data_IF_297642396049
#
_entry.id   IF_297642396049
#
_cell.length_a   1.000
_cell.length_b   1.000
_cell.length_c   1.000
_cell.angle_alpha   90.00
_cell.angle_beta   90.00
_cell.angle_gamma   90.00
#
_symmetry.space_group_name_H-M   'P 1'
#
loop_
_entity.id
_entity.type
_entity.pdbx_description
1 polymer ?
#
# COMPACT_ATOMS: atom_id res chain seq x y z
N UNK A 1 3.02 3.75 -7.14
CA UNK A 1 1.93 4.12 -5.87
C UNK A 1 0.72 4.10 -7.11
N UNK A 2 -0.33 3.49 -6.07
CA UNK A 2 -1.39 3.42 -7.49
C UNK A 2 -1.99 4.86 -7.07
N UNK A 3 -2.94 5.51 -7.79
CA UNK A 3 -3.74 6.60 -8.13
C UNK A 3 -4.65 6.67 -7.13
N UNK A 4 -5.39 7.66 -7.15
CA UNK A 4 -7.17 7.60 -6.75
C UNK A 4 -7.99 6.59 -7.19
N UNK A 5 -8.11 6.68 -8.80
CA UNK A 5 -8.96 6.53 -9.58
C UNK A 5 -8.61 5.06 -9.30
N UNK A 6 -7.28 4.18 -9.59
CA UNK A 6 -7.12 3.05 -9.55
C UNK A 6 -7.72 2.94 -8.24
N UNK A 7 -7.36 3.15 -7.10
CA UNK A 7 -7.52 2.85 -6.06
C UNK A 7 -9.31 2.15 -5.57
N UNK A 8 -9.86 3.85 -6.01
CA UNK A 8 -11.80 3.77 -6.22
C UNK A 8 -12.02 2.26 -7.11
N UNK A 9 -11.46 1.80 -8.24
CA UNK A 9 -11.64 1.21 -9.07
C UNK A 9 -11.44 -0.41 -8.02
N UNK A 10 -10.47 -0.63 -7.38
CA UNK A 10 -10.35 -1.75 -6.83
C UNK A 10 -11.08 -1.66 -5.75
N UNK A 11 -11.84 -0.83 -5.11
CA UNK A 11 -12.59 -0.67 -3.92
C UNK A 11 -13.97 -1.14 -4.23
N UNK A 12 -14.00 -0.89 -5.90
CA UNK A 12 -15.37 -0.96 -6.26
C UNK A 12 -16.13 0.10 -6.20
N UNK A 13 -15.93 1.57 -6.04
CA UNK A 13 -16.59 2.85 -5.50
C UNK A 13 -16.52 3.39 -6.95
N UNK A 14 -17.46 3.14 -7.60
CA UNK A 14 -18.26 4.05 -8.11
C UNK A 14 -18.81 5.76 -8.37
N UNK A 15 -19.08 6.35 -7.09
CA UNK A 15 -19.06 7.06 -6.99
C UNK A 15 -18.26 7.74 -5.71
N UNK A 16 -17.42 9.18 -5.94
CA UNK A 16 -16.33 9.45 -4.67
C UNK A 16 -16.63 10.57 -4.60
N UNK A 17 -17.50 11.02 -3.33
CA UNK A 17 -17.42 12.43 -2.86
C UNK A 17 -16.24 12.95 -2.25
N UNK A 18 -15.84 14.05 -2.09
CA UNK A 18 -14.72 15.41 -1.26
C UNK A 18 -14.29 14.06 0.07
N UNK A 19 -15.63 13.81 0.77
CA UNK A 19 -15.08 13.08 1.82
C UNK A 19 -14.47 11.70 1.68
N UNK A 20 -14.79 11.09 0.48
CA UNK A 20 -14.53 9.43 0.11
C UNK A 20 -12.67 9.65 -0.28
N UNK A 21 -12.73 11.11 -1.50
CA UNK A 21 -11.77 11.24 -1.74
C UNK A 21 -10.68 11.29 -0.72
N UNK A 22 -11.04 12.16 0.15
CA UNK A 22 -9.73 12.30 1.47
C UNK A 22 -9.56 11.07 2.28
N UNK A 23 -10.56 10.02 2.17
CA UNK A 23 -9.89 8.69 3.00
C UNK A 23 -9.16 7.95 2.42
N UNK A 24 -9.75 7.89 0.77
CA UNK A 24 -8.19 7.29 -0.07
C UNK A 24 -7.08 7.92 -0.28
N UNK A 25 -7.09 9.31 -0.17
CA UNK A 25 -5.53 9.93 -0.16
C UNK A 25 -4.35 9.57 0.83
N UNK A 26 -5.26 9.68 2.51
CA UNK A 26 -4.81 9.37 3.43
C UNK A 26 -4.36 7.61 3.89
N UNK A 27 -5.37 7.23 3.15
CA UNK A 27 -4.76 5.63 2.94
C UNK A 27 -3.62 5.05 2.30
N UNK A 28 -3.41 5.94 1.02
CA UNK A 28 -2.41 5.99 0.19
C UNK A 28 -1.31 6.37 0.45
N UNK A 29 -1.66 7.89 1.42
CA UNK A 29 -0.07 8.40 2.02
C UNK A 29 0.44 7.44 3.25
N UNK A 30 -0.46 6.95 4.41
CA UNK A 30 -0.63 5.64 4.67
C UNK A 30 0.23 4.25 4.42
N UNK A 31 0.16 3.86 3.43
CA UNK A 31 0.52 3.03 2.84
C UNK A 31 2.01 3.26 2.25
N UNK A 32 2.14 4.28 1.84
CA UNK A 32 3.16 4.55 0.95
C UNK A 32 4.47 4.79 2.09
N UNK A 33 4.19 5.79 3.27
CA UNK A 33 5.06 5.51 4.26
C UNK A 33 5.57 4.06 4.94
N UNK A 34 4.32 3.06 5.35
CA UNK A 34 4.46 1.68 5.64
C UNK A 34 5.69 1.05 4.60
N UNK A 35 5.54 1.45 3.60
CA UNK A 35 6.05 0.19 2.31
C UNK A 35 7.75 1.24 2.69
N UNK A 36 7.24 2.75 2.19
CA UNK A 36 9.07 2.93 3.02
C UNK A 36 9.98 2.54 3.80
N UNK A 37 8.95 2.01 5.01
CA UNK A 37 9.87 2.37 6.02
C UNK A 37 10.09 0.12 6.21
N UNK A 38 9.07 -0.77 5.31
CA UNK A 38 9.38 -1.78 4.55
C UNK A 38 10.10 -2.46 4.23
N UNK A 39 10.30 -1.79 2.53
CA UNK A 39 11.48 -2.44 1.45
C UNK A 39 12.15 -1.21 1.69
N UNK A 40 12.14 -0.51 2.27
CA UNK A 40 13.05 1.33 2.06
C UNK A 40 12.52 2.42 1.44
N UNK A 41 13.56 3.42 1.58
CA UNK A 41 12.57 4.60 1.08
C UNK A 41 13.01 5.15 -0.51
N UNK A 42 13.74 4.00 -1.07
CA UNK A 42 13.95 4.00 -2.74
C UNK A 42 12.72 2.82 -3.36
N UNK A 43 11.89 2.25 -2.81
CA UNK A 43 11.09 1.20 -3.45
C UNK A 43 10.73 1.77 -4.32
N UNK A 44 10.85 0.40 -5.85
CA UNK A 44 10.21 0.68 -6.74
C UNK A 44 8.86 0.86 -6.92
N UNK A 45 8.19 2.01 -6.82
CA UNK A 45 6.69 2.28 -7.08
C UNK A 45 6.09 1.58 -8.05
N UNK A 46 6.67 1.65 -9.06
CA UNK A 46 6.03 1.22 -10.48
C UNK A 46 6.22 -0.45 -10.99
N UNK A 47 6.79 -1.23 -9.81
CA UNK A 47 6.94 -2.51 -9.55
C UNK A 47 5.49 -3.01 -9.48
N UNK A 48 4.80 -4.01 -10.05
CA UNK A 48 3.73 -4.61 -10.38
C UNK A 48 3.19 -5.43 -8.97
N UNK A 49 4.04 -5.88 -8.46
CA UNK A 49 4.11 -6.21 -7.25
C UNK A 49 3.56 -5.47 -6.10
N UNK A 50 4.61 -4.02 -6.41
CA UNK A 50 4.77 -3.07 -5.49
C UNK A 50 3.26 -2.61 -5.19
N UNK A 51 2.67 -2.30 -6.47
CA UNK A 51 1.22 -1.90 -6.57
C UNK A 51 0.25 -2.44 -6.29
N UNK A 52 0.32 -4.23 -6.78
CA UNK A 52 -0.88 -4.94 -5.73
C UNK A 52 -0.65 -4.80 -4.43
N UNK A 53 0.55 -4.83 -3.47
CA UNK A 53 0.78 -4.79 -2.31
C UNK A 53 0.32 -3.65 -1.55
N UNK A 54 0.27 -2.24 -2.35
CA UNK A 54 0.35 -1.07 -1.98
C UNK A 54 -1.56 -1.00 -1.81
N UNK A 55 -2.66 -1.99 -3.02
CA UNK A 55 -3.77 -1.62 -3.02
C UNK A 55 -4.52 -2.58 -1.97
N UNK A 56 -4.08 -3.75 -1.69
CA UNK A 56 -4.12 -5.07 -0.52
C UNK A 56 -4.18 -3.97 0.61
N UNK A 57 -3.11 -3.32 1.08
CA UNK A 57 -2.95 -2.52 1.82
C UNK A 57 -3.63 -1.40 2.34
N UNK A 58 -4.08 -0.62 1.14
CA UNK A 58 -5.09 0.27 1.33
C UNK A 58 -6.33 0.10 1.28
N UNK A 59 -6.38 -0.68 -0.05
CA UNK A 59 -8.30 -1.75 0.94
C UNK A 59 -7.82 -1.87 2.24
N UNK A 60 -7.63 -2.54 2.94
CA UNK A 60 -7.51 -2.85 4.37
C UNK A 60 -7.86 -1.58 5.30
N UNK A 61 -7.01 -0.87 5.16
CA UNK A 61 -6.87 0.29 5.63
C UNK A 61 -8.08 1.36 5.25
N UNK A 62 -8.74 1.54 4.43
CA UNK A 62 -9.75 1.83 3.99
C UNK A 62 -10.98 1.00 4.68
N UNK A 63 -11.17 0.13 4.78
CA UNK A 63 -12.19 -1.06 5.45
C UNK A 63 -12.21 -0.88 6.97
N UNK A 64 -10.77 -0.92 7.55
CA UNK A 64 -11.30 -0.50 8.79
C UNK A 64 -10.60 0.79 9.34
N UNK A 65 -11.08 2.09 8.64
CA UNK A 65 -10.70 3.42 8.91
C UNK A 65 -10.91 4.08 10.30
N UNK A 66 -12.15 3.01 10.88
CA UNK A 66 -12.65 3.90 12.13
C UNK A 66 -11.83 2.63 13.15
N UNK A 67 -11.07 1.94 12.72
CA UNK A 67 -10.22 1.42 13.37
C UNK A 67 -8.35 1.54 13.40
N UNK A 68 -8.39 2.90 13.69
CA UNK A 68 -7.14 3.75 12.90
C UNK A 68 -5.15 2.69 12.79
N UNK A 69 -5.79 2.05 14.10
CA UNK A 69 -4.59 1.68 14.81
C UNK A 69 -4.21 -0.18 14.11
N UNK A 70 -5.39 -0.42 13.28
CA UNK A 70 -5.18 -1.60 13.24
C UNK A 70 -4.97 -2.37 12.01
N UNK A 71 -3.99 -2.69 11.12
CA UNK A 71 -4.18 -3.52 9.92
C UNK A 71 -4.40 -4.77 10.42
N UNK A 72 -5.41 -5.77 9.81
CA UNK A 72 -5.77 -7.02 9.87
C UNK A 72 -4.30 -7.61 10.10
N UNK A 73 -4.00 -8.81 11.19
CA UNK A 73 -2.87 -9.91 11.26
C UNK A 73 -2.16 -10.33 10.17
N UNK A 74 -3.29 -10.58 9.39
CA UNK A 74 -2.68 -11.39 8.05
C UNK A 74 -2.42 -10.62 6.79
N UNK A 75 -2.95 -9.20 6.93
CA UNK A 75 -2.55 -8.53 5.91
C UNK A 75 -0.90 -8.06 5.90
N UNK A 76 -0.42 -7.72 7.29
CA UNK A 76 0.28 -7.32 7.96
C UNK A 76 1.47 -8.03 7.92
N UNK A 77 1.12 -9.35 8.16
CA UNK A 77 2.07 -10.51 7.42
C UNK A 77 2.53 -10.59 6.22
N UNK A 78 1.36 -10.85 5.53
CA UNK A 78 1.58 -10.69 3.90
C UNK A 78 2.68 -9.35 3.81
N UNK A 79 2.03 -7.84 4.18
CA UNK A 79 2.86 -6.96 3.27
C UNK A 79 4.56 -7.16 3.71
N UNK A 80 4.37 -7.86 5.00
CA UNK A 80 5.68 -8.12 5.80
C UNK A 80 6.52 -8.94 4.69
N UNK A 81 6.01 -10.19 4.51
CA UNK A 81 6.26 -11.12 3.79
C UNK A 81 7.12 -10.50 2.37
N UNK A 82 6.12 -9.95 1.92
CA UNK A 82 5.78 -9.61 0.30
C UNK A 82 7.53 -8.58 1.00
N UNK A 83 7.46 -7.42 1.15
CA UNK A 83 8.54 -6.60 1.29
C UNK A 83 9.85 -6.93 1.48
N UNK A 84 9.99 -7.93 2.39
CA UNK A 84 11.09 -8.80 3.04
C UNK A 84 11.69 -9.41 1.44
N UNK A 85 10.71 -10.13 0.75
CA UNK A 85 11.26 -10.89 -0.77
C UNK A 85 11.52 -9.74 -1.31
N UNK A 86 11.06 -8.67 -1.74
CA UNK A 86 11.43 -7.31 -2.26
C UNK A 86 12.90 -6.74 -2.28
N UNK A 87 13.06 -6.27 -0.81
CA UNK A 87 14.11 -6.60 -0.41
C UNK A 87 15.40 -7.03 -0.72
N UNK A 88 15.38 -7.58 -0.57
CA UNK A 88 16.23 -9.34 -0.70
C UNK A 88 17.02 -8.90 -1.93
N UNK A 89 15.29 -9.27 -3.21
CA UNK A 89 15.73 -9.24 -4.90
C UNK A 89 16.48 -7.92 -5.02
N UNK A 90 16.18 -6.62 -4.42
CA UNK A 90 16.80 -5.49 -4.99
C UNK A 90 18.23 -5.40 -4.22
N UNK A 91 18.39 -6.17 -3.25
CA UNK A 91 19.86 -6.41 -2.41
C UNK A 91 20.66 -7.10 -3.63
N UNK A 92 19.91 -8.34 -4.16
CA UNK A 92 20.67 -9.03 -5.10
C UNK A 92 20.73 -8.44 -6.51
N UNK A 93 20.09 -7.72 -6.69
CA UNK A 93 20.68 -6.60 -7.80
C UNK A 93 21.53 -5.99 -8.21
N UNK A 94 21.88 -5.48 -6.33
CA UNK A 94 22.78 -4.35 -5.79
C UNK A 94 22.33 -2.73 -5.90
N UNK A 95 21.33 -2.79 -5.70
CA UNK A 95 20.19 -2.08 -5.42
C UNK A 95 20.00 -1.20 -4.49
N UNK A 96 20.55 0.26 -4.29
CA UNK A 96 19.94 0.03 -2.68
C UNK A 96 18.22 0.72 -2.35
N UNK A 97 18.31 0.08 -1.31
CA UNK A 97 16.48 0.15 -0.69
C UNK A 97 16.61 1.47 -0.21
#
# INVERSE_FOLDING_TARGET
MPTIEEVLTYLGIDYADEMVNKNVERCITTADAYLKGSIGKNYPTDDPRVKELALIFISDLYDNRGMIEKVAGNVRRLVDDMSLQLRLELRSKGEEV
#
